data_IF_243086866398
#
_entry.id   IF_243086866398
#
_cell.length_a   1.000
_cell.length_b   1.000
_cell.length_c   1.000
_cell.angle_alpha   90.00
_cell.angle_beta   90.00
_cell.angle_gamma   90.00
#
_symmetry.space_group_name_H-M   'P 1'
#
loop_
_entity.id
_entity.type
_entity.pdbx_description
1 polymer ?
#
# COMPACT_ATOMS: atom_id res chain seq x y z
N UNK A 1 29.07 25.99 -3.55
CA UNK A 1 28.58 25.48 -5.02
C UNK A 1 28.74 24.30 -5.51
N UNK A 2 29.58 23.70 -5.27
CA UNK A 2 29.32 22.28 -5.36
C UNK A 2 28.70 21.25 -5.34
N UNK A 3 28.00 21.23 -3.86
CA UNK A 3 27.00 20.38 -3.43
C UNK A 3 26.04 20.95 -3.76
N UNK A 4 25.62 21.84 -3.77
CA UNK A 4 23.77 22.44 -4.37
C UNK A 4 24.01 22.57 -5.97
N UNK A 5 25.30 22.16 -6.52
CA UNK A 5 24.80 21.79 -7.95
C UNK A 5 24.96 20.00 -7.95
N UNK A 6 25.62 19.24 -7.55
CA UNK A 6 25.07 17.92 -7.18
C UNK A 6 24.13 17.53 -6.85
N UNK A 7 23.45 18.14 -5.81
CA UNK A 7 22.24 18.07 -5.36
C UNK A 7 21.07 18.10 -6.22
N UNK A 8 21.32 19.19 -7.29
CA UNK A 8 20.40 19.43 -8.45
C UNK A 8 20.85 18.59 -9.40
N UNK A 9 21.61 17.70 -9.43
CA UNK A 9 21.70 17.12 -11.00
C UNK A 9 21.40 15.98 -10.54
N UNK A 10 21.71 15.33 -9.11
CA UNK A 10 20.73 14.11 -9.02
C UNK A 10 19.36 14.01 -8.70
N UNK A 11 18.64 15.60 -8.49
CA UNK A 11 17.32 15.73 -8.30
C UNK A 11 16.97 15.73 -9.32
N UNK A 12 17.45 16.50 -10.85
CA UNK A 12 17.14 16.20 -12.39
C UNK A 12 17.08 15.05 -12.61
N UNK A 13 18.05 13.99 -12.59
CA UNK A 13 18.56 12.41 -12.51
C UNK A 13 17.23 11.76 -11.48
N UNK A 14 16.95 11.80 -10.63
CA UNK A 14 16.00 11.56 -9.34
C UNK A 14 14.15 11.68 -10.42
N UNK A 15 14.48 13.14 -10.40
CA UNK A 15 13.30 13.87 -11.27
C UNK A 15 12.97 13.06 -13.11
N UNK A 16 14.29 12.64 -13.41
CA UNK A 16 14.34 11.89 -14.94
C UNK A 16 14.00 10.67 -14.89
N UNK A 17 14.64 9.87 -14.11
CA UNK A 17 14.29 8.71 -13.80
C UNK A 17 13.01 8.26 -13.30
N UNK A 18 12.63 9.25 -12.09
CA UNK A 18 11.39 9.03 -12.01
C UNK A 18 10.17 9.80 -13.12
N UNK A 19 10.66 10.48 -13.71
CA UNK A 19 9.69 11.28 -14.92
C UNK A 19 9.22 10.61 -16.02
N UNK A 20 9.54 8.97 -16.21
CA UNK A 20 8.32 7.90 -16.45
C UNK A 20 6.88 7.92 -15.61
N UNK A 21 6.56 9.18 -14.86
CA UNK A 21 5.10 9.29 -14.27
C UNK A 21 4.37 9.92 -15.35
N UNK A 22 4.74 9.49 -16.71
CA UNK A 22 3.62 10.66 -17.57
C UNK A 22 4.09 12.21 -17.65
N UNK A 23 4.87 12.75 -17.08
CA UNK A 23 5.28 13.92 -17.11
C UNK A 23 5.40 14.50 -18.54
N UNK A 24 4.01 15.83 -19.12
CA UNK A 24 4.85 15.64 -20.28
C UNK A 24 6.23 16.82 -20.85
N UNK A 25 6.59 16.28 -21.53
CA UNK A 25 7.82 16.82 -22.41
C UNK A 25 7.86 18.63 -22.32
N UNK A 26 8.70 19.13 -21.11
CA UNK A 26 8.87 20.42 -21.09
C UNK A 26 7.93 21.24 -19.36
N UNK A 27 7.64 20.26 -18.81
CA UNK A 27 7.49 20.91 -17.55
C UNK A 27 8.67 21.44 -16.65
N UNK A 28 8.32 22.76 -16.41
CA UNK A 28 8.88 23.77 -15.83
C UNK A 28 9.30 23.44 -14.26
N UNK A 29 8.43 22.94 -13.68
CA UNK A 29 7.53 22.81 -12.12
C UNK A 29 7.09 20.98 -12.19
N UNK A 30 8.19 20.45 -11.18
CA UNK A 30 7.08 19.29 -10.68
C UNK A 30 5.94 19.27 -9.86
N UNK A 31 5.06 18.83 -10.74
CA UNK A 31 3.17 18.37 -9.98
C UNK A 31 3.38 18.40 -8.54
N UNK A 32 2.52 18.49 -7.70
CA UNK A 32 2.30 18.29 -6.51
C UNK A 32 1.39 17.90 -6.23
N UNK A 33 0.42 17.25 -7.41
CA UNK A 33 -1.31 16.59 -7.34
C UNK A 33 -0.27 15.63 -8.54
N UNK A 34 -0.75 14.04 -8.13
CA UNK A 34 -0.85 12.75 -8.88
C UNK A 34 -2.06 12.36 -8.76
N UNK A 35 -3.04 12.01 -9.93
CA UNK A 35 -3.94 10.89 -9.52
C UNK A 35 -3.40 9.49 -9.38
N UNK A 36 -2.92 8.72 -10.14
CA UNK A 36 -1.86 7.90 -10.18
C UNK A 36 -0.29 7.82 -10.01
N UNK A 37 0.34 7.09 -9.37
CA UNK A 37 1.78 6.59 -8.97
C UNK A 37 1.57 5.23 -8.86
N UNK A 38 2.62 4.64 -10.10
CA UNK A 38 3.44 2.79 -10.40
C UNK A 38 4.88 3.10 -9.93
N UNK A 39 5.32 2.19 -9.03
CA UNK A 39 7.01 1.71 -8.69
C UNK A 39 6.51 0.26 -9.49
N UNK A 40 5.88 -0.55 -10.21
CA UNK A 40 5.82 -1.66 -10.09
C UNK A 40 7.22 -2.46 -10.96
N UNK A 41 7.80 -1.09 -12.20
CA UNK A 41 8.59 -1.71 -12.68
C UNK A 41 9.97 -0.87 -12.50
N UNK A 42 10.11 -0.16 -11.37
CA UNK A 42 11.16 0.71 -10.77
C UNK A 42 11.42 0.31 -9.52
N UNK A 43 12.49 -0.28 -9.02
CA UNK A 43 12.96 -0.52 -7.76
C UNK A 43 13.38 1.08 -6.61
N UNK A 44 11.62 1.19 -6.60
CA UNK A 44 11.91 2.42 -4.98
C UNK A 44 12.38 1.59 -4.05
N UNK A 45 13.29 2.37 -3.10
CA UNK A 45 13.55 2.05 -1.51
C UNK A 45 13.04 3.49 -0.92
N UNK A 46 12.70 2.92 0.39
CA UNK A 46 12.66 3.93 1.58
C UNK A 46 13.01 5.27 1.18
N UNK A 47 14.19 5.91 0.62
CA UNK A 47 15.25 6.95 0.40
C UNK A 47 13.49 7.45 -0.97
N UNK A 48 13.90 7.20 -1.82
CA UNK A 48 13.14 7.01 -3.12
C UNK A 48 11.53 7.69 -2.48
N UNK A 49 11.06 6.75 -1.24
CA UNK A 49 9.67 7.17 -0.82
C UNK A 49 9.44 8.42 -0.27
N UNK A 50 10.60 8.54 0.55
CA UNK A 50 10.64 10.03 1.52
C UNK A 50 11.00 10.86 0.60
N UNK A 51 11.87 10.70 -0.79
CA UNK A 51 12.30 11.64 -1.48
C UNK A 51 10.56 12.66 -1.61
N UNK A 52 10.03 11.61 -2.67
CA UNK A 52 8.91 11.97 -3.40
C UNK A 52 8.37 12.53 -2.77
N UNK A 53 7.77 12.31 -1.25
CA UNK A 53 6.60 12.55 -0.44
C UNK A 53 6.97 14.41 0.11
N UNK A 54 8.14 14.50 -0.02
CA UNK A 54 8.65 15.70 -0.02
C UNK A 54 8.32 16.88 -1.09
N UNK A 55 8.45 16.41 -2.26
CA UNK A 55 8.02 17.22 -2.90
C UNK A 55 6.41 16.91 -3.66
N UNK A 56 6.00 16.10 -3.17
CA UNK A 56 4.62 15.53 -3.74
C UNK A 56 3.79 14.98 -2.93
N UNK A 57 2.73 15.48 -2.01
CA UNK A 57 1.84 15.61 -0.66
C UNK A 57 0.55 14.93 -1.09
N UNK A 58 -0.02 15.22 -2.81
CA UNK A 58 -1.40 14.65 -2.98
C UNK A 58 -0.90 13.44 -4.00
N UNK A 59 -1.50 12.37 -3.35
CA UNK A 59 -1.06 11.02 -4.18
C UNK A 59 -2.36 10.71 -4.48
N UNK A 60 -3.23 10.20 -5.06
CA UNK A 60 -4.29 9.22 -5.30
C UNK A 60 -4.47 8.12 -4.81
N UNK A 61 -4.10 7.35 -5.43
CA UNK A 61 -3.26 6.31 -5.92
C UNK A 61 -2.09 5.70 -5.90
N UNK A 62 -1.45 4.77 -5.37
CA UNK A 62 -0.21 4.53 -5.49
C UNK A 62 0.26 2.77 -5.14
N UNK A 63 0.77 2.60 -6.62
CA UNK A 63 1.09 0.88 -6.45
C UNK A 63 2.32 1.06 -6.42
N UNK A 64 2.84 0.28 -4.69
CA UNK A 64 4.24 0.34 -5.02
C UNK A 64 4.44 -1.49 -4.84
N UNK A 65 3.50 -1.93 -5.82
CA UNK A 65 3.59 -3.82 -5.42
C UNK A 65 5.21 -3.84 -6.32
N UNK A 66 5.71 -4.98 -5.63
CA UNK A 66 6.83 -5.95 -5.55
C UNK A 66 8.23 -5.11 -5.28
N UNK A 67 8.21 -4.27 -4.53
CA UNK A 67 9.05 -3.20 -4.27
C UNK A 67 10.04 -3.33 -3.12
N UNK A 68 11.02 -2.63 -2.63
CA UNK A 68 11.86 -3.06 -1.68
C UNK A 68 11.39 -2.30 -0.73
N UNK A 69 10.76 -1.34 -0.62
CA UNK A 69 9.98 -0.59 0.97
C UNK A 69 9.88 -1.64 1.75
N UNK A 70 10.32 -1.03 3.08
CA UNK A 70 10.07 -1.37 4.60
C UNK A 70 9.31 -0.60 5.16
N UNK A 71 8.93 -1.35 6.27
CA UNK A 71 7.90 -0.81 7.39
C UNK A 71 7.69 0.95 7.27
N UNK A 72 8.96 1.28 7.00
CA UNK A 72 9.63 2.80 7.50
C UNK A 72 9.42 3.99 6.05
N UNK A 73 9.30 3.01 5.37
CA UNK A 73 8.81 3.52 4.19
C UNK A 73 6.57 3.95 3.67
N UNK A 74 6.40 2.93 4.51
CA UNK A 74 4.46 3.27 5.06
C UNK A 74 4.73 4.35 5.81
N UNK A 75 5.80 4.25 6.61
CA UNK A 75 5.44 5.23 8.01
C UNK A 75 5.37 7.02 6.84
N UNK A 76 6.32 6.91 5.85
CA UNK A 76 5.99 8.06 5.10
C UNK A 76 5.06 8.50 4.42
N UNK A 77 4.53 7.47 3.79
CA UNK A 77 3.30 7.84 2.88
C UNK A 77 2.22 7.92 4.02
N UNK A 78 2.09 8.43 5.29
CA UNK A 78 1.09 8.94 6.37
C UNK A 78 1.05 10.67 6.25
N UNK A 79 1.87 10.82 5.31
CA UNK A 79 2.00 12.30 4.66
C UNK A 79 1.12 12.80 3.56
N UNK A 80 0.64 11.76 2.90
CA UNK A 80 -0.21 11.78 1.59
C UNK A 80 -1.63 11.97 1.60
N UNK A 81 -2.00 13.02 2.17
CA UNK A 81 -3.87 12.96 2.45
C UNK A 81 -4.63 12.69 2.11
N UNK A 82 -4.49 12.91 0.45
CA UNK A 82 -5.22 12.66 -0.60
C UNK A 82 -5.20 10.82 -1.25
N UNK A 83 -4.13 9.81 0.11
CA UNK A 83 -4.38 8.34 -0.89
C UNK A 83 -5.48 7.51 -0.45
N UNK A 84 -5.61 7.53 -1.78
CA UNK A 84 -7.15 6.63 -1.85
C UNK A 84 -6.56 5.15 -1.79
N UNK A 85 -6.02 4.73 -2.86
CA UNK A 85 -5.11 3.26 -3.02
C UNK A 85 -4.29 3.07 -2.82
N UNK A 86 -3.86 1.69 -2.09
CA UNK A 86 -2.33 1.45 -2.27
C UNK A 86 -1.99 0.03 -2.00
N UNK A 87 -1.10 -0.32 -3.32
CA UNK A 87 -1.12 -1.67 -3.20
C UNK A 87 0.41 -1.96 -2.90
N UNK A 88 0.54 -2.67 -2.14
CA UNK A 88 1.94 -3.25 -1.44
C UNK A 88 2.33 -5.21 -1.51
N UNK A 89 1.58 -5.52 -2.83
CA UNK A 89 1.74 -6.93 -3.65
C UNK A 89 3.11 -7.15 -3.09
N UNK A 90 3.60 -8.43 -2.94
CA UNK A 90 4.76 -8.56 -2.83
C UNK A 90 5.90 -7.82 -2.52
N UNK A 91 5.41 -6.96 -1.08
CA UNK A 91 6.76 -6.33 -0.74
C UNK A 91 7.26 -7.04 0.54
N UNK A 92 7.73 -8.15 0.12
CA UNK A 92 8.44 -8.74 1.46
C UNK A 92 9.38 -7.89 2.71
N UNK A 93 9.62 -7.33 2.62
CA UNK A 93 9.88 -6.27 3.39
C UNK A 93 9.44 -5.70 4.50
N UNK A 94 7.63 -5.84 4.36
CA UNK A 94 6.27 -5.45 5.13
C UNK A 94 6.08 -6.58 5.95
N UNK A 95 6.23 -5.93 7.24
CA UNK A 95 5.83 -7.36 8.19
C UNK A 95 4.53 -5.87 9.45
N UNK A 96 4.03 -6.37 9.93
CA UNK A 96 2.96 -6.66 11.28
C UNK A 96 3.33 -4.41 11.88
N UNK A 97 5.04 -4.48 11.82
CA UNK A 97 5.32 -3.42 12.22
C UNK A 97 4.71 -2.26 11.33
N UNK A 98 4.03 -2.81 10.43
CA UNK A 98 3.27 -1.14 9.51
C UNK A 98 2.24 -1.35 9.83
N UNK A 99 0.87 -1.78 10.30
CA UNK A 99 -0.25 -1.50 10.84
C UNK A 99 -0.73 -0.71 11.55
N UNK A 100 0.53 0.40 12.58
CA UNK A 100 -0.18 1.37 13.22
C UNK A 100 0.49 2.46 12.20
N UNK A 101 1.30 2.85 10.93
CA UNK A 101 0.74 3.42 10.06
C UNK A 101 0.15 3.48 9.11
N UNK A 102 -0.16 2.33 8.52
CA UNK A 102 -1.50 2.11 7.58
C UNK A 102 -3.02 2.48 8.57
N UNK A 103 -2.87 2.05 9.94
CA UNK A 103 -4.03 2.89 10.52
C UNK A 103 -3.97 4.57 10.34
N UNK A 104 -3.24 5.10 9.99
CA UNK A 104 -3.09 6.74 10.16
C UNK A 104 -3.27 7.21 8.74
N UNK A 105 -3.52 6.46 7.81
CA UNK A 105 -4.14 6.86 6.47
C UNK A 105 -5.69 6.86 6.01
N UNK A 106 -6.76 7.39 6.91
CA UNK A 106 -7.46 6.85 6.98
C UNK A 106 -8.55 7.86 5.57
N UNK A 107 -7.90 8.04 4.79
CA UNK A 107 -8.23 8.21 3.17
C UNK A 107 -7.76 6.78 2.44
N UNK A 108 -7.80 5.57 3.26
CA UNK A 108 -7.60 4.36 2.02
C UNK A 108 -8.67 3.96 2.15
N UNK A 109 -9.24 3.73 0.38
CA UNK A 109 -10.39 2.77 0.09
C UNK A 109 -10.27 1.57 -0.05
N UNK A 110 -9.16 1.46 -0.89
CA UNK A 110 -8.51 -0.23 -1.14
C UNK A 110 -7.29 0.24 -0.98
N UNK A 111 -6.78 -1.35 -0.54
CA UNK A 111 -5.45 -1.46 0.17
C UNK A 111 -5.20 -3.12 -0.06
N UNK A 112 -4.16 -3.64 -0.94
CA UNK A 112 -3.44 -4.50 -1.40
C UNK A 112 -2.30 -4.95 -0.31
N UNK A 113 -2.13 -6.35 0.16
CA UNK A 113 -1.40 -7.11 1.32
C UNK A 113 -0.60 -8.13 0.64
N UNK A 114 -1.22 -8.72 -0.15
CA UNK A 114 -0.71 -10.08 -0.71
C UNK A 114 0.42 -10.36 -0.96
N UNK A 115 1.14 -11.47 0.04
CA UNK A 115 2.51 -11.58 0.12
C UNK A 115 3.32 -10.63 0.31
N UNK A 116 3.10 -9.78 1.51
CA UNK A 116 3.66 -9.41 2.26
C UNK A 116 4.31 -10.45 3.68
N UNK A 117 4.95 -9.76 4.22
CA UNK A 117 5.05 -10.82 5.82
C UNK A 117 4.41 -10.16 6.62
N UNK A 118 3.49 -9.83 6.34
CA UNK A 118 1.69 -9.40 7.83
C UNK A 118 1.40 -10.62 7.78
N UNK A 119 0.95 -10.86 8.89
CA UNK A 119 0.58 -12.17 9.42
C UNK A 119 -1.09 -11.45 9.72
N UNK A 120 -2.06 -12.68 9.28
CA UNK A 120 -3.78 -12.53 9.46
C UNK A 120 -3.70 -11.70 10.97
N UNK A 121 -3.24 -12.18 11.76
CA UNK A 121 -3.47 -11.45 13.31
C UNK A 121 -2.65 -10.11 13.81
N UNK A 122 -2.02 -10.05 12.67
CA UNK A 122 -1.68 -8.50 12.75
C UNK A 122 -2.02 -7.39 12.23
N UNK A 123 -3.42 -8.38 11.53
CA UNK A 123 -4.72 -7.19 10.70
C UNK A 123 -5.79 -6.91 11.92
N UNK A 124 -5.76 -7.58 13.20
CA UNK A 124 -7.10 -7.24 13.78
C UNK A 124 -7.19 -5.81 13.92
N UNK A 125 -6.17 -4.77 13.76
CA UNK A 125 -6.46 -3.28 13.92
C UNK A 125 -7.03 -3.16 12.46
N UNK A 126 -7.11 -3.71 11.59
CA UNK A 126 -7.34 -3.07 10.50
C UNK A 126 -8.81 -2.40 10.31
N UNK A 127 -9.71 -2.35 10.85
CA UNK A 127 -10.90 -2.19 10.90
C UNK A 127 -11.05 -0.92 11.40
N UNK A 128 -9.87 -0.05 11.94
CA UNK A 128 -9.99 1.51 11.96
C UNK A 128 -9.80 2.02 10.57
N UNK A 129 -10.03 1.66 9.40
CA UNK A 129 -9.74 2.02 8.33
C UNK A 129 -11.44 2.42 7.77
N UNK A 130 -11.59 3.41 8.22
CA UNK A 130 -13.45 3.30 8.22
C UNK A 130 -13.89 3.32 6.92
N UNK A 131 -13.18 3.90 5.75
CA UNK A 131 -13.44 4.18 4.12
C UNK A 131 -12.96 3.12 3.62
N UNK A 132 -12.43 2.17 4.37
CA UNK A 132 -11.61 0.62 3.40
C UNK A 132 -13.44 0.29 2.64
N UNK A 133 -12.80 0.38 1.41
CA UNK A 133 -14.11 -0.58 0.23
C UNK A 133 -13.58 -1.72 0.13
N UNK A 134 -11.94 -1.79 -0.07
CA UNK A 134 -11.38 -3.32 -0.72
C UNK A 134 -9.92 -3.64 0.19
N UNK A 135 -10.55 -5.06 1.16
CA UNK A 135 -8.93 -5.75 1.18
C UNK A 135 -8.83 -6.87 0.91
N UNK A 136 -7.56 -6.49 0.21
CA UNK A 136 -6.79 -7.99 -0.26
C UNK A 136 -5.83 -8.35 0.30
N UNK A 137 -5.77 -10.06 0.63
CA UNK A 137 -5.04 -10.42 1.22
C UNK A 137 -4.23 -11.55 0.61
N UNK A 138 -2.86 -13.21 1.49
CA UNK A 138 -2.90 -13.88 1.23
C UNK A 138 -3.08 -14.28 2.72
N UNK A 139 -3.73 -16.03 1.82
CA UNK A 139 -3.99 -16.72 3.25
C UNK A 139 -3.30 -18.01 2.79
N UNK A 140 -2.58 -18.98 3.96
CA UNK A 140 -2.41 -20.19 3.68
C UNK A 140 -3.37 -21.14 4.53
N UNK A 141 -3.55 -22.39 4.24
CA UNK A 141 -4.68 -22.99 4.83
C UNK A 141 -4.75 -23.37 6.35
N UNK A 142 -5.96 -23.12 7.20
CA UNK A 142 -5.65 -23.46 8.31
C UNK A 142 -6.03 -21.94 9.09
N UNK A 143 -6.18 -21.03 8.36
CA UNK A 143 -6.38 -19.22 9.20
C UNK A 143 -7.52 -18.83 8.89
N UNK A 144 -8.76 -19.83 8.89
CA UNK A 144 -10.00 -19.77 8.65
C UNK A 144 -10.46 -18.74 9.82
N UNK A 145 -10.00 -19.01 10.79
CA UNK A 145 -10.22 -18.18 12.36
C UNK A 145 -10.06 -16.97 12.22
N UNK A 146 -8.59 -16.70 11.90
CA UNK A 146 -8.13 -15.23 11.73
C UNK A 146 -8.72 -14.10 10.79
N UNK A 147 -8.93 -14.90 9.68
CA UNK A 147 -9.89 -14.18 8.31
C UNK A 147 -11.31 -14.39 8.99
N UNK A 148 -11.80 -14.88 9.65
CA UNK A 148 -13.30 -14.37 10.40
C UNK A 148 -13.30 -13.73 11.09
N UNK A 149 -11.90 -13.33 12.03
CA UNK A 149 -11.97 -12.25 12.64
C UNK A 149 -11.77 -10.68 12.13
N UNK A 150 -11.00 -10.50 11.04
CA UNK A 150 -10.61 -9.87 10.35
C UNK A 150 -11.92 -9.15 9.84
N UNK A 151 -12.95 -10.27 8.88
CA UNK A 151 -14.23 -9.69 8.12
C UNK A 151 -14.93 -9.46 9.24
N UNK A 152 -15.10 -9.84 10.48
CA UNK A 152 -15.97 -9.02 11.72
C UNK A 152 -15.51 -7.91 11.63
N UNK A 153 -14.35 -7.37 11.35
CA UNK A 153 -14.16 -5.75 12.09
C UNK A 153 -13.65 -4.94 10.99
N UNK A 154 -13.95 -5.21 9.58
CA UNK A 154 -13.85 -4.61 8.69
C UNK A 154 -14.87 -3.60 8.40
N UNK A 155 -15.56 -2.82 8.01
CA UNK A 155 -16.39 -1.50 7.58
C UNK A 155 -17.46 -2.82 7.08
N UNK A 156 -18.59 -2.31 7.04
CA UNK A 156 -20.00 -3.31 6.60
C UNK A 156 -19.70 -3.36 5.01
N UNK A 157 -19.00 -2.46 4.20
CA UNK A 157 -19.15 -2.14 2.87
C UNK A 157 -18.19 -2.65 1.93
N UNK A 158 -16.98 -3.26 2.86
CA UNK A 158 -15.81 -3.48 2.39
C UNK A 158 -15.67 -5.49 2.42
N UNK A 159 -15.49 -4.88 0.56
CA UNK A 159 -15.26 -6.30 0.00
C UNK A 159 -13.77 -6.99 0.60
N UNK A 160 -13.63 -8.41 0.91
CA UNK A 160 -12.43 -9.10 1.76
C UNK A 160 -12.10 -9.96 0.65
N UNK A 161 -11.18 -9.41 -0.14
CA UNK A 161 -10.37 -10.99 -0.94
C UNK A 161 -9.41 -11.33 -0.16
N UNK A 162 -9.54 -12.43 -0.50
CA UNK A 162 -8.30 -13.86 -0.13
C UNK A 162 -7.77 -14.87 -1.13
N UNK A 163 -6.40 -14.74 -1.54
CA UNK A 163 -5.99 -15.03 -2.71
C UNK A 163 -6.47 -14.74 -3.69
N UNK A 164 -7.65 -13.31 -3.55
CA UNK A 164 -7.77 -13.03 -5.48
C UNK A 164 -9.34 -13.60 -5.77
N UNK A 165 -9.76 -14.16 -4.26
CA UNK A 165 -11.05 -14.65 -4.16
C UNK A 165 -12.00 -13.76 -3.17
N UNK A 166 -13.36 -13.24 -3.32
CA UNK A 166 -14.03 -13.00 -2.23
C UNK A 166 -14.46 -14.01 -1.09
N UNK A 167 -13.51 -13.53 -0.20
CA UNK A 167 -14.10 -14.48 1.25
C UNK A 167 -15.23 -14.03 1.83
N UNK A 168 -15.47 -15.82 1.32
CA UNK A 168 -17.34 -16.51 1.68
C UNK A 168 -17.33 -17.07 3.27
N UNK A 169 -17.72 -15.87 4.39
CA UNK A 169 -17.31 -16.79 5.49
C UNK A 169 -18.24 -18.40 5.59
N UNK A 170 -17.69 -19.72 5.72
CA UNK A 170 -18.03 -20.58 5.64
C UNK A 170 -19.33 -20.84 7.38
N UNK A 171 -20.57 -20.94 6.27
CA UNK A 171 -21.38 -21.29 7.36
C UNK A 171 -21.12 -22.60 8.38
N UNK A 172 -21.25 -22.89 9.99
CA UNK A 172 -20.87 -23.91 10.80
C UNK A 172 -21.35 -25.30 9.80
N UNK A 173 -22.20 -25.00 8.94
CA UNK A 173 -23.31 -26.69 7.92
C UNK A 173 -22.38 -27.13 7.21
N UNK A 174 -21.55 -25.74 6.59
CA UNK A 174 -20.04 -26.41 5.28
C UNK A 174 -19.60 -27.35 5.55
N UNK A 175 -19.16 -27.78 6.87
CA UNK A 175 -18.24 -28.55 7.57
C UNK A 175 -19.07 -30.20 7.52
N UNK A 176 -19.98 -30.17 7.11
CA UNK A 176 -21.08 -31.17 7.51
C UNK A 176 -21.21 -32.24 6.35
N UNK A 177 -19.83 -32.87 5.59
CA UNK A 177 -19.74 -33.21 4.79
C UNK A 177 -18.57 -33.94 4.16
N UNK A 178 -18.33 -34.58 4.33
CA UNK A 178 -17.08 -35.57 4.34
C UNK A 178 -16.91 -37.18 5.39
N UNK A 179 -17.98 -37.72 5.47
CA UNK A 179 -17.88 -39.21 6.00
C UNK A 179 -17.37 -40.44 4.62
#
# INVERSE_FOLDING_TARGET
MRRKKLLRVKEEKFWSDFCDFNLPRGVNEIPTFFKRVSFRHYNVDDEGLLRMVGYVRSIVQLDLDGTDITNEGIGYLTQLESLKELRLKECSAIDNGCIDFLCKIQSLELLHLGGTEISLNGLEKIGCLRNLKLLLVSASEGEEEELSKIEAALPPECEFLVNHKLYERKRPDDFIGSC
#
